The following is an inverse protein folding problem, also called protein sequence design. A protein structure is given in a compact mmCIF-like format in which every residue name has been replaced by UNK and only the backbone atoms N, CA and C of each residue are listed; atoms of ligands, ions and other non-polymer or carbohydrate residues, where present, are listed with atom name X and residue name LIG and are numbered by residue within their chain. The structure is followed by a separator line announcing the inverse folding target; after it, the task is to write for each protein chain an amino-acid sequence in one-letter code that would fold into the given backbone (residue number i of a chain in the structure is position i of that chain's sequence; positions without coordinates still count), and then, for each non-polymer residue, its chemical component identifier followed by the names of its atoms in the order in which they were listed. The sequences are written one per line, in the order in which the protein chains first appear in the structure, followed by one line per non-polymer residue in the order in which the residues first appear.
data_IF_235557887242
#
_entry.id   IF_235557887242
#
_cell.length_a   1.000
_cell.length_b   1.000
_cell.length_c   1.000
_cell.angle_alpha   90.00
_cell.angle_beta   90.00
_cell.angle_gamma   90.00
#
_symmetry.space_group_name_H-M   'P 1'
#
loop_
_entity.id
_entity.type
_entity.pdbx_description
1 polymer ?
#
# COMPACT_ATOMS: atom_id res chain seq x y z
N UNK A 1 -13.71 8.06 -20.84
CA UNK A 1 -13.49 7.19 -19.87
C UNK A 1 -15.06 7.16 -19.17
N UNK A 2 -14.78 5.52 -18.43
CA UNK A 2 -16.44 5.50 -17.89
C UNK A 2 -16.05 5.62 -16.23
N UNK A 3 -14.84 5.04 -15.46
CA UNK A 3 -14.81 5.09 -14.52
C UNK A 3 -13.30 5.40 -13.79
N UNK A 4 -12.67 6.08 -12.47
CA UNK A 4 -11.42 6.20 -11.91
C UNK A 4 -10.49 5.27 -12.43
N UNK A 5 -9.25 5.71 -12.74
CA UNK A 5 -7.70 4.47 -12.73
C UNK A 5 -6.91 4.76 -12.46
N UNK A 6 -6.01 4.23 -11.26
CA UNK A 6 -4.88 4.91 -11.05
C UNK A 6 -4.28 4.18 -9.90
N UNK A 7 -2.92 3.87 -9.51
CA UNK A 7 -2.46 3.04 -8.42
C UNK A 7 -1.05 3.50 -8.49
N UNK A 8 -0.65 3.13 -7.12
CA UNK A 8 1.19 4.23 -6.59
C UNK A 8 1.33 5.47 -7.06
N UNK A 9 0.06 6.09 -6.70
CA UNK A 9 0.16 7.74 -7.23
C UNK A 9 0.26 8.60 -6.14
N UNK A 10 0.68 7.97 -4.67
CA UNK A 10 1.05 8.86 -3.75
C UNK A 10 -0.73 9.07 -3.45
N UNK A 11 -0.15 10.46 -3.32
CA UNK A 11 -1.00 11.85 -2.92
C UNK A 11 -2.20 12.08 -4.06
N UNK A 12 -2.10 11.71 -4.80
CA UNK A 12 -2.91 12.34 -6.13
C UNK A 12 -4.03 11.33 -6.08
N UNK A 13 -5.44 11.34 -6.19
CA UNK A 13 -6.74 11.02 -6.77
C UNK A 13 -7.35 10.95 -8.75
N UNK A 14 -6.54 9.75 -9.14
CA UNK A 14 -6.71 10.25 -10.13
C UNK A 14 -8.68 9.75 -10.75
N UNK A 15 -9.64 10.59 -10.34
CA UNK A 15 -10.48 10.61 -10.57
C UNK A 15 -11.52 10.32 -11.67
N UNK A 16 -12.29 9.97 -12.53
CA UNK A 16 -12.68 10.40 -13.87
C UNK A 16 -12.68 11.94 -14.34
N UNK A 17 -12.56 11.86 -15.64
CA UNK A 17 -11.82 12.89 -16.26
C UNK A 17 -10.57 13.73 -15.98
N UNK A 18 -10.35 14.82 -16.34
CA UNK A 18 -8.88 15.30 -16.52
C UNK A 18 -8.35 15.11 -15.20
N UNK A 19 -7.41 14.99 -14.78
CA UNK A 19 -6.45 14.94 -13.56
C UNK A 19 -4.92 15.62 -13.70
N UNK A 20 -4.75 16.53 -13.26
CA UNK A 20 -3.08 17.40 -13.15
C UNK A 20 -2.98 17.64 -11.91
N UNK A 21 -1.53 16.96 -12.22
CA UNK A 21 -0.34 17.29 -10.99
C UNK A 21 0.99 17.68 -10.78
N UNK A 22 1.54 18.33 -10.01
CA UNK A 22 2.82 19.01 -10.49
C UNK A 22 3.43 18.36 -8.90
N UNK A 23 4.77 18.78 -8.89
CA UNK A 23 5.50 17.81 -7.87
C UNK A 23 6.80 18.90 -8.11
N UNK A 24 6.87 20.00 -7.17
CA UNK A 24 8.45 20.67 -7.28
C UNK A 24 9.05 21.16 -6.32
N UNK A 25 10.29 20.89 -5.99
CA UNK A 25 10.83 21.46 -4.67
C UNK A 25 12.13 21.26 -4.85
N UNK A 26 12.83 21.49 -3.74
CA UNK A 26 14.36 21.25 -3.21
C UNK A 26 15.28 20.21 -2.33
N UNK A 27 16.25 20.20 -2.74
CA UNK A 27 17.32 19.39 -1.78
C UNK A 27 18.19 20.17 -1.05
N UNK A 28 18.49 20.43 -0.05
CA UNK A 28 19.48 21.37 1.11
C UNK A 28 20.38 19.48 1.45
N UNK A 29 21.70 19.95 1.84
CA UNK A 29 22.39 18.88 3.15
C UNK A 29 23.34 20.15 3.18
N UNK A 30 23.33 19.60 5.15
CA UNK A 30 24.67 20.62 5.87
C UNK A 30 25.03 19.66 6.45
N UNK A 31 26.30 19.17 6.51
CA UNK A 31 26.82 18.13 6.91
C UNK A 31 26.41 16.38 7.16
N UNK A 32 25.77 16.08 8.55
CA UNK A 32 24.88 14.98 8.49
C UNK A 32 22.85 15.34 8.25
N UNK A 33 23.19 16.59 8.49
CA UNK A 33 21.51 17.12 8.13
C UNK A 33 21.51 17.43 6.53
N UNK A 34 19.90 16.78 6.37
CA UNK A 34 19.74 16.98 4.79
C UNK A 34 17.93 17.26 5.11
N UNK A 35 17.63 18.02 4.17
CA UNK A 35 16.52 18.70 4.24
C UNK A 35 15.71 18.54 2.47
N UNK A 36 14.51 17.56 2.41
CA UNK A 36 13.53 17.30 1.23
C UNK A 36 12.93 18.51 1.52
N UNK A 37 12.27 19.31 0.42
CA UNK A 37 10.88 19.86 0.78
C UNK A 37 10.53 19.24 -0.98
N UNK A 38 9.48 18.23 -0.78
CA UNK A 38 9.11 18.03 -2.62
C UNK A 38 7.39 17.97 -2.61
N UNK A 39 6.70 19.02 -2.07
CA UNK A 39 5.23 19.38 -1.70
C UNK A 39 4.30 18.65 -3.23
N UNK A 40 3.43 17.98 -3.35
CA UNK A 40 2.51 17.68 -4.50
C UNK A 40 1.80 18.36 -4.76
N UNK A 41 0.81 19.00 -5.51
CA UNK A 41 -0.39 19.65 -5.76
C UNK A 41 -1.38 19.14 -7.21
N UNK A 42 -2.44 18.41 -6.78
CA UNK A 42 -3.01 17.89 -7.25
C UNK A 42 -4.97 18.45 -7.59
N UNK A 43 -5.03 18.55 -8.50
CA UNK A 43 -6.70 18.85 -9.09
C UNK A 43 -6.86 17.53 -10.15
N UNK A 44 -8.29 17.01 -9.56
CA UNK A 44 -9.45 16.35 -10.49
C UNK A 44 -10.28 16.71 -10.60
N UNK A 45 -10.80 16.75 -12.38
CA UNK A 45 -12.48 17.21 -12.75
C UNK A 45 -13.27 15.89 -11.90
N UNK A 46 -12.74 14.97 -11.04
CA UNK A 46 -13.67 14.27 -10.48
C UNK A 46 -14.97 14.10 -10.73
N UNK A 47 -15.31 13.70 -12.34
CA UNK A 47 -16.46 13.82 -12.71
C UNK A 47 -17.55 12.71 -12.25
N UNK A 48 -18.77 12.65 -12.44
CA UNK A 48 -19.95 11.34 -11.62
C UNK A 48 -19.89 10.41 -12.83
N UNK A 49 -19.65 9.20 -11.83
CA UNK A 49 -19.80 8.09 -12.68
C UNK A 49 -21.30 7.12 -11.71
N UNK A 50 -21.08 6.03 -12.55
CA UNK A 50 -22.24 5.25 -11.49
C UNK A 50 -21.23 4.01 -10.02
N UNK A 51 -21.92 4.67 -8.93
CA UNK A 51 -21.52 4.15 -7.92
C UNK A 51 -22.46 3.22 -7.76
N UNK A 52 -21.82 2.11 -6.91
CA UNK A 52 -22.08 0.89 -6.22
C UNK A 52 -22.90 1.41 -4.91
N UNK A 53 -23.82 0.77 -4.84
CA UNK A 53 -24.55 0.95 -3.35
C UNK A 53 -23.53 0.90 -2.32
N UNK A 54 -23.85 1.85 -1.58
CA UNK A 54 -22.68 1.74 -0.18
C UNK A 54 -24.13 1.33 1.14
N UNK A 55 -23.40 1.12 2.43
CA UNK A 55 -23.60 1.09 3.24
C UNK A 55 -23.54 2.80 4.18
N UNK A 56 -22.91 3.08 3.64
CA UNK A 56 -22.75 4.49 4.14
C UNK A 56 -23.86 5.53 3.81
N UNK A 57 -24.40 6.53 4.73
CA UNK A 57 -25.85 7.41 4.20
C UNK A 57 -25.09 8.63 3.10
N UNK A 58 -23.81 8.56 2.84
CA UNK A 58 -23.36 9.58 1.30
C UNK A 58 -23.37 8.96 0.32
N UNK A 59 -23.74 7.68 0.38
CA UNK A 59 -23.67 6.91 -1.21
C UNK A 59 -22.39 6.70 -1.35
N UNK A 60 -21.32 6.41 -0.43
CA UNK A 60 -19.58 7.34 -1.21
C UNK A 60 -19.09 6.32 -1.14
N UNK A 61 -19.02 5.60 0.10
CA UNK A 61 -18.13 4.50 0.69
C UNK A 61 -18.06 3.07 -0.35
N UNK A 62 -16.90 2.40 0.46
CA UNK A 62 -17.20 1.08 0.02
C UNK A 62 -18.37 0.38 -0.43
N UNK A 63 -18.63 -0.44 -1.33
CA UNK A 63 -19.93 -1.14 -1.67
C UNK A 63 -20.02 -2.16 -0.46
N UNK A 64 -19.19 -2.50 -0.27
CA UNK A 64 -19.39 -4.12 0.52
C UNK A 64 -18.32 -3.93 2.47
N UNK A 65 -17.36 -3.13 2.09
CA UNK A 65 -16.83 -3.02 3.56
C UNK A 65 -16.74 -1.43 3.42
N UNK A 66 -17.79 -0.81 3.37
CA UNK A 66 -17.98 0.60 3.40
C UNK A 66 -18.20 1.17 5.12
N UNK A 67 -18.51 0.45 6.11
CA UNK A 67 -18.84 0.48 7.56
C UNK A 67 -17.40 0.16 8.13
N UNK A 68 -16.29 -0.66 7.43
CA UNK A 68 -14.77 -0.98 8.18
C UNK A 68 -13.74 -0.28 7.37
N UNK A 69 -13.85 0.35 6.35
CA UNK A 69 -12.70 0.91 5.75
C UNK A 69 -13.30 2.28 5.26
N UNK A 70 -12.21 3.09 5.48
CA UNK A 70 -12.30 4.79 4.88
C UNK A 70 -11.86 4.62 3.56
N UNK A 71 -12.55 4.02 2.46
CA UNK A 71 -12.63 3.63 1.02
C UNK A 71 -13.56 4.26 0.19
N UNK A 72 -13.42 5.99 -0.24
CA UNK A 72 -14.39 6.17 -0.79
C UNK A 72 -14.38 5.78 -2.40
N UNK A 73 -15.32 5.31 -3.33
CA UNK A 73 -15.59 4.86 -4.42
C UNK A 73 -14.94 6.29 -5.25
N UNK A 74 -15.67 7.30 -4.90
CA UNK A 74 -15.55 9.31 -5.55
C UNK A 74 -15.51 10.01 -3.77
N UNK A 75 -14.21 11.22 -4.34
CA UNK A 75 -14.01 12.01 -3.15
C UNK A 75 -15.50 13.13 -3.63
N UNK A 76 -16.58 12.68 -3.32
CA UNK A 76 -17.82 13.96 -3.18
C UNK A 76 -18.33 14.23 -4.86
N UNK A 77 -18.99 15.26 -4.58
CA UNK A 77 -19.68 15.48 -6.14
C UNK A 77 -19.13 16.31 -6.87
N UNK A 78 -18.18 17.10 -6.61
CA UNK A 78 -17.29 18.25 -7.24
C UNK A 78 -15.54 18.16 -7.44
N UNK A 79 -15.48 18.49 -8.16
CA UNK A 79 -14.10 18.82 -8.67
C UNK A 79 -13.10 18.66 -7.14
N UNK A 80 -12.05 17.71 -7.07
CA UNK A 80 -10.98 17.24 -5.67
C UNK A 80 -9.79 17.47 -6.20
N UNK A 81 -8.69 18.46 -4.71
CA UNK A 81 -7.73 18.42 -5.64
C UNK A 81 -7.44 18.80 -4.10
N UNK A 82 -6.28 18.88 -3.90
CA UNK A 82 -5.07 18.96 -2.86
C UNK A 82 -3.40 19.62 -2.96
N UNK A 83 -3.11 20.53 -1.87
CA UNK A 83 -1.96 20.50 -1.71
C UNK A 83 -1.94 19.84 -0.48
N UNK A 84 -0.33 18.91 -0.61
CA UNK A 84 -0.08 17.42 0.16
C UNK A 84 1.46 17.85 0.21
N UNK A 85 1.86 17.62 1.61
CA UNK A 85 3.41 18.33 1.91
C UNK A 85 4.36 16.86 1.08
N UNK A 86 3.63 16.10 0.43
CA UNK A 86 4.44 15.53 -0.58
C UNK A 86 6.12 14.14 0.21
N UNK A 87 7.01 14.23 -0.72
CA UNK A 87 7.85 13.44 -0.37
C UNK A 87 9.25 14.71 0.29
N UNK A 88 8.36 14.84 1.47
CA UNK A 88 9.00 16.29 2.27
C UNK A 88 9.86 15.29 3.32
N UNK A 89 11.42 15.72 3.82
CA UNK A 89 11.86 15.13 4.92
C UNK A 89 12.65 16.05 5.45
N UNK A 90 13.23 15.79 6.91
CA UNK A 90 14.08 16.38 7.39
C UNK A 90 15.08 15.45 8.13
N UNK A 91 16.13 14.97 7.97
CA UNK A 91 16.87 13.46 8.52
C UNK A 91 17.85 13.91 8.52
N UNK A 92 18.43 13.32 10.28
CA UNK A 92 19.94 13.53 10.41
C UNK A 92 20.52 11.92 10.52
N UNK A 93 21.70 11.84 9.75
CA UNK A 93 22.32 10.29 9.53
C UNK A 93 24.00 10.79 10.26
N UNK A 94 24.04 10.14 11.31
CA UNK A 94 25.25 10.31 12.49
C UNK A 94 25.50 9.09 13.64
N UNK A 95 26.89 8.79 13.00
CA UNK A 95 27.29 7.05 13.82
C UNK A 95 26.33 5.95 13.45
N UNK A 96 26.31 5.96 12.64
CA UNK A 96 25.52 4.83 11.55
C UNK A 96 23.61 5.13 11.99
N UNK A 97 23.50 5.84 12.69
CA UNK A 97 21.73 6.03 12.81
C UNK A 97 21.42 6.89 11.73
N UNK A 98 20.15 7.03 11.74
CA UNK A 98 19.42 7.72 10.78
C UNK A 98 18.34 7.79 11.53
N UNK A 99 17.76 9.48 11.66
CA UNK A 99 16.68 9.46 12.51
C UNK A 99 15.87 11.18 12.28
N UNK A 100 14.80 10.74 12.13
CA UNK A 100 13.65 12.40 11.52
C UNK A 100 12.65 12.21 11.94
N UNK A 101 12.55 13.27 10.76
CA UNK A 101 10.65 13.34 10.49
C UNK A 101 10.76 13.36 9.09
N UNK A 102 9.28 13.01 8.73
CA UNK A 102 9.06 12.92 7.24
C UNK A 102 7.43 12.96 7.03
N UNK A 103 7.18 12.94 5.63
CA UNK A 103 5.53 13.24 5.36
C UNK A 103 6.17 12.20 4.05
N UNK A 104 6.88 11.67 3.83
CA UNK A 104 6.91 10.59 2.57
C UNK A 104 6.72 9.12 2.25
N UNK A 105 6.09 8.83 1.07
CA UNK A 105 5.42 7.49 1.11
C UNK A 105 7.19 6.66 1.57
N UNK A 106 6.13 5.52 1.81
CA UNK A 106 7.72 4.02 2.48
C UNK A 106 6.93 2.71 1.67
N UNK A 107 8.01 2.29 0.88
CA UNK A 107 7.60 1.10 0.61
C UNK A 107 8.18 -0.07 0.92
N UNK A 108 7.42 -1.12 1.72
CA UNK A 108 7.95 -2.18 2.67
C UNK A 108 7.75 -3.57 2.11
N UNK A 109 8.44 -4.50 2.06
CA UNK A 109 8.55 -5.52 1.53
C UNK A 109 9.10 -5.24 -0.29
N UNK A 110 9.35 -6.48 -0.54
CA UNK A 110 9.63 -6.83 -1.78
C UNK A 110 9.34 -5.92 -2.99
N UNK A 111 7.85 -6.65 -3.44
CA UNK A 111 7.07 -6.47 -3.83
C UNK A 111 7.03 -4.59 -4.47
N UNK A 112 7.17 -4.78 -6.05
CA UNK A 112 6.93 -3.20 -6.74
C UNK A 112 5.55 -3.06 -7.04
N UNK A 113 4.92 -3.74 -7.81
CA UNK A 113 3.25 -3.21 -8.08
C UNK A 113 2.42 -3.44 -6.86
N UNK A 114 2.34 -4.03 -6.36
CA UNK A 114 1.26 -4.40 -5.16
C UNK A 114 2.64 -4.76 -3.74
N UNK A 115 2.64 -3.78 -2.81
CA UNK A 115 3.05 -3.78 -1.26
C UNK A 115 2.09 -4.21 -0.33
N UNK A 116 2.56 -4.93 0.57
CA UNK A 116 1.64 -5.45 1.37
C UNK A 116 1.29 -4.08 2.45
N UNK A 117 2.34 -4.15 2.97
CA UNK A 117 2.18 -3.35 4.09
C UNK A 117 2.48 -1.60 4.18
N UNK A 118 3.35 -1.23 3.36
CA UNK A 118 3.31 0.45 2.90
C UNK A 118 3.63 0.55 1.39
N UNK A 119 2.84 1.28 0.38
CA UNK A 119 3.65 1.84 -0.39
C UNK A 119 2.97 2.71 -1.08
N UNK A 120 3.01 3.52 -2.10
CA UNK A 120 2.83 4.96 -2.67
C UNK A 120 1.08 4.73 -3.37
N UNK A 121 0.16 4.12 -2.52
CA UNK A 121 -1.03 4.05 -3.39
C UNK A 121 -2.12 5.09 -2.45
N UNK A 122 -1.29 5.37 -1.29
CA UNK A 122 -1.87 6.63 -0.39
C UNK A 122 -0.98 7.70 -0.26
N UNK A 123 -1.62 8.80 -0.28
CA UNK A 123 -0.71 9.98 0.85
C UNK A 123 0.56 9.04 2.03
N UNK A 124 1.74 9.65 1.71
CA UNK A 124 2.43 9.62 2.97
C UNK A 124 1.76 10.39 3.77
N UNK A 125 2.39 10.24 5.59
CA UNK A 125 1.79 10.69 6.86
C UNK A 125 2.94 11.17 7.35
N UNK A 126 2.42 12.23 8.14
CA UNK A 126 3.73 13.12 9.19
C UNK A 126 4.09 11.77 10.28
N UNK A 127 5.24 11.48 10.08
CA UNK A 127 5.94 10.72 10.94
C UNK A 127 7.41 10.77 11.64
N UNK A 128 7.81 10.50 12.67
CA UNK A 128 9.51 10.34 13.08
C UNK A 128 9.81 8.97 12.44
N UNK A 129 11.20 8.80 12.12
CA UNK A 129 11.43 7.81 12.14
C UNK A 129 12.85 7.56 12.70
N UNK A 130 13.19 6.34 12.96
CA UNK A 130 14.60 6.29 13.88
C UNK A 130 15.07 4.60 13.20
N UNK A 131 16.74 4.61 12.74
CA UNK A 131 16.92 3.43 12.24
C UNK A 131 18.23 3.17 12.16
N UNK A 132 19.19 2.62 11.22
CA UNK A 132 20.26 2.80 10.81
C UNK A 132 20.17 3.14 9.74
N UNK A 133 21.40 3.97 9.19
CA UNK A 133 21.94 4.40 8.21
C UNK A 133 22.25 3.57 7.05
N UNK A 134 23.24 2.94 7.20
CA UNK A 134 23.76 1.79 6.34
C UNK A 134 23.08 0.66 7.36
N UNK A 135 23.34 -0.47 6.21
CA UNK A 135 23.01 -2.38 7.16
C UNK A 135 24.34 -2.74 7.75
N UNK A 136 24.01 -2.53 9.05
CA UNK A 136 25.03 -2.67 10.37
C UNK A 136 25.41 -4.36 9.88
N UNK A 137 26.92 -4.53 10.09
CA UNK A 137 27.72 -5.89 10.17
C UNK A 137 27.27 -6.82 11.43
N UNK A 138 26.72 -8.00 11.76
CA UNK A 138 26.27 -9.08 12.73
C UNK A 138 27.30 -10.08 12.04
N UNK A 139 27.60 -10.87 13.37
CA UNK A 139 28.53 -11.91 12.99
C UNK A 139 28.18 -13.04 11.84
N UNK A 140 26.77 -13.16 11.21
CA UNK A 140 26.02 -14.40 10.55
C UNK A 140 25.82 -13.25 9.29
N UNK A 141 25.81 -11.93 9.19
CA UNK A 141 25.31 -11.36 7.57
C UNK A 141 25.36 -9.61 7.93
N UNK A 142 24.44 -8.75 7.66
CA UNK A 142 24.22 -7.61 7.72
C UNK A 142 23.04 -7.29 8.30
N UNK A 143 22.43 -6.66 9.13
CA UNK A 143 21.41 -6.26 9.66
C UNK A 143 20.89 -4.55 8.84
N UNK A 144 19.56 -4.35 8.86
CA UNK A 144 18.93 -3.29 8.37
C UNK A 144 17.55 -3.07 9.52
N UNK A 145 17.30 -1.94 9.86
CA UNK A 145 16.02 -1.47 10.79
C UNK A 145 15.60 -0.26 10.47
N UNK A 146 14.27 0.17 10.56
CA UNK A 146 13.63 0.82 11.05
C UNK A 146 12.34 1.22 11.35
N UNK A 147 12.40 1.97 12.50
CA UNK A 147 10.76 2.19 13.02
C UNK A 147 10.23 3.60 13.04
N UNK A 148 9.41 3.40 12.65
CA UNK A 148 8.53 4.80 12.61
C UNK A 148 7.60 4.80 13.51
N UNK A 149 6.99 6.42 14.06
CA UNK A 149 5.60 6.23 14.76
C UNK A 149 5.15 8.04 14.06
N UNK A 150 3.53 7.61 13.66
CA UNK A 150 3.09 8.86 12.87
C UNK A 150 1.80 9.15 13.55
N UNK A 151 1.12 10.08 12.55
CA UNK A 151 -0.36 10.49 12.95
C UNK A 151 -1.08 9.88 10.86
N UNK A 152 -2.19 8.90 10.96
CA UNK A 152 -2.93 8.92 9.86
C UNK A 152 -4.05 9.79 10.16
N UNK A 153 -4.49 10.49 9.24
CA UNK A 153 -5.50 10.95 9.07
C UNK A 153 -6.76 10.38 7.82
N UNK A 154 -8.06 10.52 8.25
CA UNK A 154 -9.50 10.04 7.71
C UNK A 154 -9.37 11.19 6.60
N UNK A 155 -10.10 10.35 5.06
CA UNK A 155 -11.17 11.39 4.21
C UNK A 155 -12.28 12.19 4.80
N UNK A 156 -12.40 12.98 4.55
CA UNK A 156 -14.21 13.28 5.09
C UNK A 156 -15.48 12.70 4.62
N UNK A 157 -15.70 11.43 3.87
CA UNK A 157 -15.94 10.29 3.41
C UNK A 157 -15.79 9.06 4.22
N UNK A 158 -15.00 9.38 5.55
CA UNK A 158 -14.91 7.79 6.35
C UNK A 158 -16.06 7.48 7.16
N UNK A 159 -16.39 6.41 7.57
CA UNK A 159 -17.24 5.42 8.17
C UNK A 159 -17.26 6.47 9.77
N UNK A 160 -16.16 6.29 10.20
CA UNK A 160 -16.16 7.12 11.51
C UNK A 160 -15.94 8.17 11.98
N UNK A 161 -17.25 8.95 12.29
CA UNK A 161 -17.70 10.32 12.91
C UNK A 161 -17.54 10.26 14.24
N UNK A 162 -17.87 11.57 14.97
CA UNK A 162 -17.40 11.98 16.53
C UNK A 162 -16.15 12.70 16.53
N UNK A 163 -15.66 12.85 18.02
CA UNK A 163 -14.30 13.55 18.13
C UNK A 163 -13.20 13.48 17.40
N UNK A 164 -12.20 14.16 17.24
CA UNK A 164 -10.77 14.02 16.87
C UNK A 164 -10.28 12.71 17.72
N UNK A 165 -10.33 12.60 18.47
CA UNK A 165 -9.57 11.77 20.02
C UNK A 165 -10.84 10.76 20.02
N UNK A 166 -10.01 9.74 20.41
CA UNK A 166 -11.01 8.55 20.94
C UNK A 166 -11.57 9.09 22.60
N UNK A 167 -12.77 8.58 22.34
CA UNK A 167 -14.14 8.81 23.81
C UNK A 167 -14.62 7.36 24.05
N UNK A 168 -14.39 6.69 23.04
CA UNK A 168 -15.21 5.02 23.02
C UNK A 168 -15.36 4.02 22.16
N UNK A 169 -15.37 2.84 22.39
CA UNK A 169 -15.61 2.30 21.29
C UNK A 169 -15.78 1.95 20.04
N UNK A 170 -17.15 3.29 20.17
CA UNK A 170 -17.99 3.48 19.00
C UNK A 170 -16.89 4.27 18.50
N UNK A 171 -17.14 5.56 19.16
CA UNK A 171 -16.22 6.61 18.47
C UNK A 171 -14.78 6.16 19.15
N UNK A 172 -13.99 5.77 18.45
CA UNK A 172 -12.51 5.25 18.24
C UNK A 172 -11.43 6.13 17.73
N UNK A 173 -12.42 7.67 17.56
CA UNK A 173 -11.46 8.78 16.87
C UNK A 173 -11.12 9.09 15.03
N UNK A 174 -11.07 10.19 14.97
CA UNK A 174 -11.08 10.91 13.06
C UNK A 174 -9.56 10.32 13.19
N UNK A 175 -8.38 10.25 14.35
CA UNK A 175 -6.85 10.16 13.38
C UNK A 175 -6.68 9.40 14.22
N UNK A 176 -5.89 8.40 13.88
CA UNK A 176 -5.00 7.01 14.35
C UNK A 176 -3.63 7.37 14.77
N UNK A 177 -3.26 6.49 15.81
CA UNK A 177 -1.16 6.74 15.87
C UNK A 177 -1.00 5.39 14.73
N UNK A 178 -0.17 5.76 14.27
CA UNK A 178 0.63 4.73 13.18
C UNK A 178 2.06 4.53 14.21
N UNK A 179 2.75 2.85 14.32
CA UNK A 179 3.41 2.62 14.53
C UNK A 179 3.95 0.97 13.67
N UNK A 180 5.16 1.62 13.21
CA UNK A 180 5.56 0.17 12.45
C UNK A 180 7.14 0.06 12.66
N UNK A 181 7.56 -1.21 12.33
CA UNK A 181 9.13 -1.73 11.79
C UNK A 181 8.95 -2.69 10.83
N UNK A 182 10.14 -2.28 10.05
CA UNK A 182 10.65 -3.30 9.20
C UNK A 182 12.19 -3.45 9.47
N UNK A 183 12.58 -4.59 9.50
CA UNK A 183 13.91 -5.52 9.60
C UNK A 183 14.34 -6.18 8.64
N UNK A 184 15.29 -5.90 7.65
CA UNK A 184 16.21 -6.73 7.15
C UNK A 184 16.93 -7.17 7.03
N UNK A 185 17.94 -8.57 6.49
CA UNK A 185 18.94 -9.24 7.11
C UNK A 185 19.80 -9.92 5.57
N UNK A 186 20.76 -9.71 5.51
CA UNK A 186 21.72 -10.40 4.08
C UNK A 186 22.80 -11.15 4.98
N UNK A 187 22.18 -12.43 4.43
CA UNK A 187 23.06 -13.48 5.10
C UNK A 187 24.51 -13.69 4.66
N UNK A 188 25.63 -13.90 5.51
CA UNK A 188 26.58 -14.30 4.82
C UNK A 188 26.89 -15.59 4.68
N UNK A 189 27.62 -15.45 3.20
CA UNK A 189 27.57 -16.92 2.10
C UNK A 189 26.68 -16.93 1.26
N UNK A 190 25.29 -16.16 1.06
CA UNK A 190 24.87 -15.70 0.26
C UNK A 190 24.34 -14.66 -0.27
N UNK A 191 24.91 -14.41 -1.59
CA UNK A 191 24.93 -13.27 -2.44
C UNK A 191 24.09 -12.77 -3.47
N UNK A 192 23.36 -11.45 -2.77
CA UNK A 192 22.13 -11.13 -3.53
C UNK A 192 20.66 -11.78 -2.59
N UNK A 193 20.71 -12.65 -1.78
CA UNK A 193 19.95 -12.91 -0.78
C UNK A 193 19.44 -11.95 0.32
N UNK A 194 18.00 -11.51 0.17
CA UNK A 194 17.44 -10.44 1.58
C UNK A 194 16.65 -11.32 2.00
N UNK A 195 16.01 -11.39 3.20
CA UNK A 195 15.20 -11.72 3.86
C UNK A 195 15.08 -10.87 5.25
N UNK A 196 13.40 -10.02 5.31
CA UNK A 196 12.79 -9.71 6.02
C UNK A 196 11.50 -9.79 6.69
N UNK A 197 11.25 -8.62 7.51
CA UNK A 197 10.00 -8.57 7.91
C UNK A 197 9.93 -6.98 8.28
N UNK A 198 8.30 -7.33 8.16
CA UNK A 198 7.57 -5.49 8.31
C UNK A 198 6.42 -6.18 9.72
N UNK A 199 6.16 -5.10 10.35
CA UNK A 199 4.78 -5.13 11.05
C UNK A 199 4.63 -3.45 11.18
N UNK A 200 3.15 -3.12 11.01
CA UNK A 200 2.38 -2.15 11.00
C UNK A 200 1.58 -2.37 11.80
N UNK A 201 1.26 -0.96 12.73
CA UNK A 201 0.06 -0.97 14.07
C UNK A 201 -0.77 0.20 13.93
N UNK A 202 -1.56 -0.07 13.33
CA UNK A 202 -2.95 1.15 14.30
C UNK A 202 -3.35 0.92 15.39
N UNK A 203 -2.99 1.93 15.95
CA UNK A 203 -3.89 2.79 17.19
C UNK A 203 -4.73 4.01 17.09
N UNK A 204 -5.51 3.74 18.41
CA UNK A 204 -6.78 4.73 18.83
C UNK A 204 -5.88 6.28 19.23
N UNK A 205 -5.99 7.07 19.23
CA UNK A 205 -5.41 8.44 19.36
C UNK A 205 -5.92 8.71 20.77
N UNK A 206 -5.66 8.36 21.63
CA UNK A 206 -6.13 9.02 23.38
C UNK A 206 -6.45 10.48 23.22
N UNK A 207 -7.25 11.02 23.92
CA UNK A 207 -6.94 12.43 24.44
C UNK A 207 -5.95 13.32 25.48
N UNK A 208 -5.48 11.74 26.22
CA UNK A 208 -4.98 12.39 27.18
C UNK A 208 -3.11 12.30 26.67
N UNK A 209 -3.43 12.13 24.83
CA UNK A 209 -1.95 11.68 24.51
C UNK A 209 -1.51 10.34 24.43
N UNK A 210 -0.25 10.04 23.43
CA UNK A 210 0.16 9.10 23.23
C UNK A 210 1.15 8.37 24.28
N UNK A 211 0.30 7.44 25.21
CA UNK A 211 0.78 6.57 26.22
C UNK A 211 2.28 5.88 25.76
N UNK A 212 3.46 6.43 26.84
CA UNK A 212 4.65 5.35 26.55
C UNK A 212 4.72 4.04 25.83
N UNK A 213 3.35 3.15 26.39
CA UNK A 213 3.77 1.72 25.85
C UNK A 213 3.07 1.56 24.32
N UNK A 214 2.77 2.45 23.14
CA UNK A 214 2.68 2.49 22.11
C UNK A 214 4.10 2.74 21.22
N UNK A 215 5.06 3.29 21.91
CA UNK A 215 6.23 3.47 21.54
C UNK A 215 6.86 1.61 21.17
N UNK A 216 6.62 0.90 22.32
CA UNK A 216 6.51 -0.35 22.42
C UNK A 216 6.47 -1.44 21.55
N UNK A 217 5.10 -1.11 21.12
CA UNK A 217 4.19 -2.14 20.48
C UNK A 217 4.93 -2.61 18.77
N UNK A 218 5.24 -2.15 17.58
CA UNK A 218 6.18 -2.58 17.17
C UNK A 218 6.99 -3.59 17.40
N UNK A 219 7.69 -3.43 18.40
CA UNK A 219 8.65 -4.34 19.17
C UNK A 219 8.17 -5.44 20.29
N UNK A 220 7.06 -5.68 20.63
CA UNK A 220 6.48 -6.63 21.38
C UNK A 220 6.63 -7.64 20.61
N UNK A 221 6.14 -9.15 20.93
CA UNK A 221 6.51 -10.22 20.10
C UNK A 221 5.12 -10.32 19.61
N UNK A 222 5.75 -11.48 17.95
CA UNK A 222 4.83 -11.61 17.10
C UNK A 222 3.68 -12.57 17.66
N UNK A 223 3.55 -13.15 18.46
CA UNK A 223 2.73 -13.90 19.03
C UNK A 223 1.88 -13.34 20.34
N UNK A 224 0.20 -13.87 20.37
CA UNK A 224 -0.28 -13.11 21.62
C UNK A 224 0.00 -13.83 23.22
N UNK A 225 0.64 -14.69 22.86
CA UNK A 225 1.35 -15.83 24.24
C UNK A 225 2.61 -14.71 25.33
N UNK A 226 1.94 -13.48 25.83
CA UNK A 226 2.76 -13.05 26.51
C UNK A 226 2.39 -11.25 25.87
N UNK A 227 1.55 -10.79 25.76
CA UNK A 227 1.21 -9.05 25.70
C UNK A 227 0.43 -8.88 27.12
N UNK A 228 1.88 -9.09 27.98
CA UNK A 228 1.25 -8.14 29.53
C UNK A 228 1.47 -6.52 29.75
N UNK A 229 0.21 -6.20 30.23
CA UNK A 229 0.00 -4.41 30.40
C UNK A 229 -0.26 -3.74 28.87
N UNK A 230 -1.42 -4.31 28.18
CA UNK A 230 -2.21 -3.80 27.80
C UNK A 230 -3.90 -3.21 28.79
N UNK A 231 -3.92 -2.11 28.81
CA UNK A 231 -4.85 -1.43 29.54
C UNK A 231 -6.14 -2.14 29.01
N UNK A 232 -7.20 -2.95 30.14
CA UNK A 232 -8.59 -3.77 29.25
C UNK A 232 -9.60 -3.05 28.75
N UNK A 233 -9.45 -1.79 29.14
CA UNK A 233 -10.27 -0.53 27.90
C UNK A 233 -9.68 -0.69 26.75
N UNK A 234 -8.57 -0.97 26.16
CA UNK A 234 -8.13 -0.62 24.72
C UNK A 234 -7.97 -2.04 24.17
N UNK A 235 -7.92 -2.69 25.64
CA UNK A 235 -7.37 -4.33 24.40
C UNK A 235 -8.25 -4.67 23.33
N UNK A 236 -7.50 -4.83 22.08
CA UNK A 236 -8.33 -5.36 20.84
C UNK A 236 -9.02 -4.36 20.20
N UNK A 237 -8.41 -3.33 20.46
CA UNK A 237 -8.37 -2.00 19.76
C UNK A 237 -7.78 -1.66 18.63
N UNK A 238 -6.46 -2.57 18.68
CA UNK A 238 -5.28 -2.11 17.69
C UNK A 238 -5.46 -2.95 16.55
N UNK A 239 -5.52 -2.51 15.23
CA UNK A 239 -5.38 -3.09 13.91
C UNK A 239 -3.95 -3.35 13.68
N UNK A 240 -3.49 -4.68 13.53
CA UNK A 240 -1.90 -5.07 13.55
C UNK A 240 -2.24 -6.08 11.69
N UNK A 241 -0.84 -5.24 10.89
CA UNK A 241 -0.44 -5.99 9.90
C UNK A 241 1.19 -6.79 10.22
N UNK A 242 1.19 -8.02 9.59
CA UNK A 242 2.39 -8.42 9.84
C UNK A 242 3.05 -8.74 8.14
N UNK A 243 4.09 -8.94 7.60
CA UNK A 243 4.90 -9.51 6.68
C UNK A 243 5.72 -10.28 7.03
N UNK A 244 6.67 -11.36 6.20
CA UNK A 244 7.78 -11.71 5.96
C UNK A 244 8.10 -11.78 4.92
N UNK A 245 9.33 -11.44 4.20
CA UNK A 245 9.56 -11.22 2.67
C UNK A 245 10.72 -12.28 2.07
N UNK A 246 10.98 -12.42 1.55
CA UNK A 246 12.93 -12.53 0.62
C UNK A 246 12.62 -12.25 -0.94
N UNK A 247 13.94 -11.43 -0.96
CA UNK A 247 13.90 -11.64 -2.04
C UNK A 247 15.51 -12.17 -2.77
N UNK A 248 15.95 -12.56 -3.72
CA UNK A 248 16.77 -13.02 -4.59
C UNK A 248 17.54 -12.50 -5.91
N UNK A 249 18.42 -12.28 -5.27
CA UNK A 249 18.92 -11.32 -6.88
C UNK A 249 20.28 -12.13 -7.48
N UNK A 250 20.23 -13.17 -7.96
CA UNK A 250 21.34 -14.19 -9.23
C UNK A 250 21.93 -12.85 -10.28
N UNK A 251 22.84 -12.39 -9.67
CA UNK A 251 23.25 -11.31 -10.46
C UNK A 251 24.01 -11.58 -11.98
N UNK A 252 24.73 -12.81 -11.64
CA UNK A 252 25.14 -13.54 -12.92
C UNK A 252 24.13 -13.77 -13.96
N UNK A 253 23.34 -14.10 -13.58
CA UNK A 253 21.61 -14.65 -14.89
C UNK A 253 21.20 -13.28 -15.18
N UNK A 254 20.93 -12.10 -14.36
CA UNK A 254 20.34 -11.06 -14.20
C UNK A 254 18.80 -11.53 -13.76
N UNK A 255 18.75 -12.40 -13.06
CA UNK A 255 17.56 -12.95 -12.47
C UNK A 255 16.97 -12.92 -10.96
N UNK A 256 16.05 -11.72 -10.67
CA UNK A 256 16.04 -11.34 -9.67
C UNK A 256 14.40 -12.24 -9.00
N UNK A 257 14.25 -13.40 -7.91
CA UNK A 257 12.96 -13.54 -7.36
C UNK A 257 12.18 -13.42 -6.66
N UNK A 258 11.20 -12.62 -5.71
CA UNK A 258 11.24 -12.70 -4.17
C UNK A 258 9.73 -12.82 -4.10
N UNK A 259 9.27 -13.02 -3.08
CA UNK A 259 7.72 -13.24 -2.11
C UNK A 259 7.55 -12.74 -0.90
N UNK A 260 6.37 -12.40 -0.35
CA UNK A 260 6.22 -11.88 0.68
C UNK A 260 4.95 -12.72 1.11
N UNK A 261 5.11 -13.16 2.40
CA UNK A 261 4.02 -13.65 2.94
C UNK A 261 3.45 -12.49 4.23
N UNK A 262 2.08 -12.49 4.27
CA UNK A 262 1.43 -11.91 4.76
C UNK A 262 0.44 -11.76 5.57
N UNK A 263 0.26 -11.43 6.71
CA UNK A 263 -1.11 -11.50 7.57
C UNK A 263 -1.41 -10.05 8.46
N UNK A 264 -3.09 -10.43 7.93
CA UNK A 264 -3.58 -9.29 9.18
C UNK A 264 -4.05 -10.30 10.47
N UNK A 265 -3.78 -9.66 11.99
CA UNK A 265 -3.66 -9.98 13.28
C UNK A 265 -2.95 -10.99 13.61
N UNK A 266 -2.58 -11.42 14.65
CA UNK A 266 -2.11 -12.62 14.91
C UNK A 266 -2.39 -13.64 14.79
N UNK A 267 -1.30 -14.50 14.81
CA UNK A 267 -1.34 -16.39 15.47
C UNK A 267 -1.63 -16.32 16.92
N UNK A 268 -2.66 -17.17 17.05
CA UNK A 268 -2.62 -17.70 18.76
C UNK A 268 -1.27 -17.94 19.46
N UNK A 269 0.00 -18.80 18.77
CA UNK A 269 0.65 -19.33 18.83
C UNK A 269 1.12 -19.81 17.82
N UNK A 270 2.51 -20.37 17.45
CA UNK A 270 2.99 -21.45 17.06
C UNK A 270 2.23 -22.32 16.30
N UNK A 271 2.13 -22.92 17.13
CA UNK A 271 0.76 -24.16 16.75
C UNK A 271 -0.08 -23.82 16.01
N UNK A 272 -1.00 -22.86 15.97
CA UNK A 272 -1.95 -22.28 15.18
C UNK A 272 -1.42 -21.72 13.75
N UNK A 273 0.11 -21.24 13.77
CA UNK A 273 0.76 -20.82 12.57
C UNK A 273 1.43 -21.95 12.00
N UNK A 274 1.47 -22.44 12.48
CA UNK A 274 2.20 -24.23 11.51
C UNK A 274 0.88 -25.04 11.65
N UNK A 275 -0.08 -25.23 12.05
CA UNK A 275 -1.16 -25.70 11.77
C UNK A 275 -2.30 -25.31 10.77
N UNK A 276 -2.52 -23.87 10.61
CA UNK A 276 -3.13 -23.20 9.65
C UNK A 276 -2.61 -21.79 9.31
N UNK A 277 -1.68 -22.18 8.36
CA UNK A 277 -0.49 -20.93 7.62
C UNK A 277 -1.30 -20.54 6.84
N UNK A 278 -2.85 -20.77 6.32
CA UNK A 278 -3.70 -20.57 5.71
C UNK A 278 -4.61 -19.64 6.13
N UNK A 279 -4.93 -19.90 7.45
CA UNK A 279 -5.97 -18.43 8.06
C UNK A 279 -5.37 -16.92 7.91
N UNK A 280 -6.05 -16.46 7.91
CA UNK A 280 -5.94 -14.94 7.39
C UNK A 280 -5.10 -14.53 6.67
N UNK A 281 -4.55 -15.16 6.08
CA UNK A 281 -3.05 -14.71 4.79
C UNK A 281 -3.17 -14.05 3.74
N UNK A 282 -1.91 -13.04 3.15
CA UNK A 282 -2.16 -13.11 1.76
C UNK A 282 -0.17 -13.75 1.78
N UNK A 283 -0.33 -13.40 0.47
CA UNK A 283 1.15 -13.85 -0.70
C UNK A 283 1.04 -13.03 -1.56
N UNK A 284 2.28 -12.71 -1.97
CA UNK A 284 2.97 -11.99 -3.33
C UNK A 284 4.03 -12.78 -3.65
N UNK A 285 4.27 -13.14 -4.90
CA UNK A 285 5.12 -13.77 -5.34
C UNK A 285 5.93 -13.19 -6.96
N UNK A 286 6.77 -12.44 -7.14
CA UNK A 286 7.60 -11.77 -8.37
C UNK A 286 8.76 -12.03 -8.77
N UNK A 287 9.03 -11.93 -10.10
CA UNK A 287 9.85 -12.14 -10.71
C UNK A 287 10.59 -10.99 -11.29
N UNK A 288 11.94 -10.55 -11.69
CA UNK A 288 12.32 -9.75 -12.50
C UNK A 288 13.57 -10.67 -13.37
N UNK A 289 13.68 -10.70 -14.55
CA UNK A 289 14.61 -10.99 -15.38
C UNK A 289 14.96 -10.40 -16.89
N UNK A 290 16.12 -9.86 -16.85
CA UNK A 290 16.89 -9.29 -17.67
C UNK A 290 17.61 -10.03 -18.95
N UNK A 291 17.37 -9.45 -20.27
CA UNK A 291 17.63 -10.24 -21.33
C UNK A 291 18.61 -9.16 -21.99
N UNK A 292 19.24 -9.80 -23.37
CA UNK A 292 19.41 -8.90 -24.25
C UNK A 292 20.84 -7.59 -23.84
N UNK A 293 21.16 -8.39 -22.85
CA UNK A 293 22.13 -6.95 -22.10
C UNK A 293 23.17 -6.66 -22.46
N UNK A 294 23.01 -5.79 -23.83
CA UNK A 294 24.04 -4.89 -24.17
C UNK A 294 24.59 -3.58 -23.38
N UNK A 295 25.94 -2.95 -23.51
CA UNK A 295 26.19 -2.27 -22.92
C UNK A 295 25.02 -0.90 -23.28
N UNK A 296 24.16 -0.83 -23.90
CA UNK A 296 23.81 0.46 -24.48
C UNK A 296 21.90 0.04 -24.37
N UNK A 297 21.78 -1.21 -24.23
CA UNK A 297 20.63 -1.60 -24.19
C UNK A 297 19.85 -3.13 -23.88
N UNK A 298 18.95 -3.44 -23.36
CA UNK A 298 18.49 -4.50 -22.23
C UNK A 298 16.64 -4.27 -22.18
N UNK A 299 16.48 -5.74 -21.80
CA UNK A 299 15.11 -6.02 -21.88
C UNK A 299 14.72 -6.21 -20.51
N UNK A 300 13.87 -6.59 -19.87
CA UNK A 300 13.64 -6.95 -18.51
C UNK A 300 11.92 -7.39 -18.54
N UNK A 301 11.75 -8.37 -18.58
CA UNK A 301 10.63 -8.98 -18.07
C UNK A 301 10.08 -9.24 -16.63
N UNK A 302 8.59 -8.50 -16.29
CA UNK A 302 8.51 -8.23 -14.96
C UNK A 302 7.37 -9.12 -14.62
N UNK A 303 7.09 -10.24 -13.92
CA UNK A 303 6.01 -10.46 -13.18
C UNK A 303 5.96 -10.76 -11.58
N UNK A 304 4.07 -9.99 -11.24
CA UNK A 304 4.39 -10.21 -10.03
C UNK A 304 2.63 -10.26 -9.99
N UNK A 305 2.49 -11.45 -9.08
CA UNK A 305 1.20 -11.60 -8.62
C UNK A 305 1.18 -11.40 -6.95
N UNK A 306 0.09 -11.07 -6.51
CA UNK A 306 -0.37 -11.07 -5.18
C UNK A 306 -1.88 -11.86 -4.79
N UNK A 307 -2.30 -12.45 -3.78
CA UNK A 307 -3.08 -13.28 -3.79
C UNK A 307 -3.48 -12.62 -1.97
N UNK A 308 -4.69 -12.58 -1.23
CA UNK A 308 -5.57 -12.45 -0.08
C UNK A 308 -7.29 -13.27 -0.36
N UNK A 309 -6.95 -13.42 -1.70
CA UNK A 309 -8.69 -14.41 -1.49
C UNK A 309 -9.03 -15.90 -0.96
N UNK A 310 -10.32 -15.71 -0.40
CA UNK A 310 -10.49 -16.62 0.81
C UNK A 310 -10.17 -17.99 0.54
N UNK A 311 -9.34 -18.32 1.64
CA UNK A 311 -8.97 -19.81 1.26
C UNK A 311 -10.15 -21.07 1.66
N UNK A 312 -9.98 -22.44 0.72
CA UNK A 312 -11.06 -23.26 1.86
C UNK A 312 -11.87 -23.27 3.19
N UNK A 313 -10.68 -23.18 3.73
CA UNK A 313 -10.99 -22.87 5.43
C UNK A 313 -11.90 -21.78 5.53
N UNK A 314 -11.81 -20.99 5.04
CA UNK A 314 -13.40 -19.75 5.27
C UNK A 314 -14.76 -20.68 5.06
N UNK A 315 -14.51 -21.54 4.43
CA UNK A 315 -15.70 -22.80 4.17
C UNK A 315 -16.19 -23.33 5.34
N UNK A 316 -15.31 -23.59 6.20
CA UNK A 316 -15.50 -24.45 7.32
C UNK A 316 -16.35 -23.71 8.90
N UNK A 317 -16.37 -22.52 8.92
CA UNK A 317 -16.93 -22.06 9.81
C UNK A 317 -15.66 -21.47 10.56
N UNK A 318 -14.58 -21.25 10.73
CA UNK A 318 -13.65 -20.60 11.43
C UNK A 318 -13.72 -19.28 11.34
N UNK A 319 -14.21 -18.65 10.64
CA UNK A 319 -14.45 -17.25 10.52
C UNK A 319 -13.08 -16.47 9.81
N UNK A 320 -13.12 -16.12 8.58
CA UNK A 320 -11.72 -15.30 7.85
C UNK A 320 -11.47 -14.04 8.27
N UNK A 321 -10.29 -13.51 8.44
CA UNK A 321 -10.05 -12.14 8.29
C UNK A 321 -10.05 -11.26 7.38
N UNK A 322 -10.17 -10.64 6.84
CA UNK A 322 -10.47 -9.55 5.80
C UNK A 322 -9.37 -8.74 5.73
N UNK A 323 -8.98 -8.59 4.51
CA UNK A 323 -7.59 -7.46 4.42
C UNK A 323 -7.90 -6.33 5.06
N UNK A 324 -7.14 -5.42 4.64
CA UNK A 324 -7.26 -3.93 5.37
C UNK A 324 -8.54 -3.21 5.64
N UNK A 325 -8.95 -3.89 6.26
CA UNK A 325 -10.44 -3.51 7.00
C UNK A 325 -10.54 -3.82 8.51
N UNK A 326 -11.11 -2.96 9.20
CA UNK A 326 -10.95 -3.24 11.10
C UNK A 326 -12.09 -3.15 11.28
N UNK A 327 -12.93 -3.85 12.32
CA UNK A 327 -14.16 -3.55 12.87
C UNK A 327 -14.00 -2.59 13.79
N UNK A 328 -13.02 -2.08 15.06
CA UNK A 328 -12.71 -1.46 15.84
C UNK A 328 -12.32 0.11 15.46
N UNK A 329 -11.28 -0.16 14.49
CA UNK A 329 -10.64 0.88 13.67
C UNK A 329 -10.85 0.74 12.33
N UNK A 330 -12.44 2.08 12.07
CA UNK A 330 -12.98 1.36 10.94
C UNK A 330 -12.69 2.06 10.07
N UNK A 331 -11.73 3.15 9.94
CA UNK A 331 -10.65 3.65 9.22
C UNK A 331 -9.58 2.59 7.86
N UNK A 332 -10.02 1.31 8.96
CA UNK A 332 -9.50 0.20 7.67
C UNK A 332 -7.77 1.00 7.45
N UNK A 333 -7.07 0.07 6.78
CA UNK A 333 -5.21 0.32 6.45
C UNK A 333 -5.35 1.07 4.82
N UNK A 334 -5.89 2.44 5.63
CA UNK A 334 -5.86 3.91 4.94
C UNK A 334 -4.94 5.14 5.35
N UNK A 335 -4.63 5.89 4.44
CA UNK A 335 -4.65 7.25 4.97
C UNK A 335 -5.58 8.13 3.77
N UNK A 336 -6.23 9.09 4.66
CA UNK A 336 -6.59 9.94 3.49
C UNK A 336 -7.31 9.86 2.87
N UNK A 337 -8.39 8.30 2.86
CA UNK A 337 -9.31 7.42 2.32
C UNK A 337 -9.16 6.68 0.70
N UNK A 338 -7.48 6.60 1.11
CA UNK A 338 -6.87 5.78 -0.16
C UNK A 338 -6.09 4.71 0.89
N UNK A 339 -5.66 3.61 0.44
CA UNK A 339 -5.13 2.65 0.63
C UNK A 339 -3.61 2.06 0.87
N UNK A 340 -3.08 1.98 2.03
CA UNK A 340 -1.38 2.02 2.50
C UNK A 340 -0.37 1.23 1.88
N UNK A 341 -0.77 0.04 1.81
CA UNK A 341 -0.51 -1.27 0.96
C UNK A 341 -1.19 -1.28 -0.72
N UNK A 342 -1.76 -1.97 -1.04
CA UNK A 342 -1.72 -3.02 -2.40
C UNK A 342 -3.20 -2.23 -2.87
N UNK A 343 -3.59 -1.05 -3.79
CA UNK A 343 -4.78 -1.00 -4.37
C UNK A 343 -5.45 -1.72 -5.35
N UNK A 344 -5.82 -3.32 -5.08
CA UNK A 344 -6.04 -4.01 -5.81
C UNK A 344 -7.62 -4.16 -5.28
N UNK A 345 -8.13 -3.86 -3.97
CA UNK A 345 -8.93 -4.48 -3.40
C UNK A 345 -9.32 -4.62 -1.95
N UNK A 346 -10.12 -4.20 -0.84
CA UNK A 346 -10.16 -4.84 0.09
C UNK A 346 -11.17 -6.50 0.50
N UNK A 347 -10.80 -6.69 1.67
CA UNK A 347 -11.45 -7.95 2.15
C UNK A 347 -10.84 -9.16 1.43
N UNK A 348 -11.23 -9.89 0.11
CA UNK A 348 -10.69 -11.04 -0.78
C UNK A 348 -10.70 -10.11 -2.14
N UNK A 349 -9.31 -10.22 -2.11
CA UNK A 349 -8.77 -9.56 -3.68
C UNK A 349 -7.45 -10.32 -3.93
N UNK A 350 -7.11 -10.88 -5.54
CA UNK A 350 -5.42 -10.93 -5.66
C UNK A 350 -5.30 -9.82 -7.21
N UNK A 351 -4.26 -9.90 -7.61
CA UNK A 351 -3.97 -9.18 -8.81
C UNK A 351 -2.61 -10.33 -9.56
N UNK A 352 -2.66 -9.59 -10.84
CA UNK A 352 -1.61 -9.91 -11.30
C UNK A 352 -1.08 -9.42 -12.78
N UNK A 353 0.63 -8.92 -12.38
CA UNK A 353 0.77 -8.08 -13.36
C UNK A 353 1.89 -8.53 -14.46
N UNK A 354 1.94 -8.53 -15.84
CA UNK A 354 3.55 -8.88 -17.01
C UNK A 354 3.60 -7.56 -17.71
N UNK A 355 5.08 -7.68 -16.74
CA UNK A 355 5.53 -6.20 -17.74
C UNK A 355 6.55 -6.73 -18.47
N UNK A 356 6.83 -6.11 -20.03
CA UNK A 356 8.23 -6.39 -20.94
C UNK A 356 8.76 -4.51 -20.97
N UNK A 357 9.50 -4.25 -20.10
CA UNK A 357 10.45 -3.50 -20.52
C UNK A 357 11.50 -3.22 -21.68
N UNK A 358 11.62 -2.34 -22.30
CA UNK A 358 13.19 -2.20 -23.44
C UNK A 358 13.64 -0.59 -22.73
N UNK A 359 15.08 -1.08 -22.41
CA UNK A 359 15.57 0.38 -22.32
C UNK A 359 16.52 0.29 -23.17
N UNK A 360 17.02 1.87 -23.22
CA UNK A 360 17.98 2.48 -24.59
C UNK A 360 18.48 3.67 -23.84
N UNK A 361 19.50 4.26 -24.50
CA UNK A 361 20.12 5.44 -23.96
C UNK A 361 18.95 6.63 -24.60
N UNK A 362 18.13 6.30 -25.63
CA UNK A 362 16.89 6.81 -25.23
C UNK A 362 15.48 7.40 -24.69
N UNK A 363 15.98 6.46 -23.72
CA UNK A 363 14.46 6.08 -22.85
C UNK A 363 14.20 4.75 -22.58
N UNK A 364 12.86 4.52 -22.52
CA UNK A 364 11.89 3.35 -22.16
C UNK A 364 10.92 3.56 -23.22
N UNK A 365 10.51 1.96 -23.30
CA UNK A 365 9.19 1.48 -23.97
C UNK A 365 8.61 -0.06 -22.98
N UNK A 366 7.67 0.09 -22.62
CA UNK A 366 6.82 -0.81 -21.89
C UNK A 366 5.76 -1.38 -22.79
N UNK A 367 5.55 -2.28 -22.49
CA UNK A 367 4.11 -2.86 -22.80
C UNK A 367 3.44 -3.88 -21.21
N UNK A 368 2.46 -3.65 -21.02
CA UNK A 368 2.12 -4.35 -19.52
C UNK A 368 0.17 -4.82 -19.79
N UNK A 369 0.10 -6.04 -19.01
CA UNK A 369 -0.87 -6.38 -19.00
C UNK A 369 -1.37 -7.09 -16.96
N UNK A 370 -2.12 -6.50 -16.97
CA UNK A 370 -3.23 -6.19 -15.75
C UNK A 370 -4.23 -7.03 -15.64
N UNK A 371 -4.41 -8.06 -14.55
CA UNK A 371 -5.77 -8.71 -14.13
C UNK A 371 -5.76 -8.73 -12.54
N UNK A 372 -7.03 -7.74 -12.62
CA UNK A 372 -7.01 -7.59 -11.19
C UNK A 372 -8.59 -7.79 -10.47
N UNK A 373 -8.65 -9.20 -9.22
CA UNK A 373 -9.99 -9.64 -8.94
C UNK A 373 -10.41 -8.67 -8.18
N UNK A 374 -10.72 -7.61 -7.72
CA UNK A 374 -11.02 -6.33 -7.23
C UNK A 374 -12.14 -6.42 -5.75
N UNK A 375 -13.43 -7.62 -6.23
CA UNK A 375 -13.85 -7.95 -5.29
C UNK A 375 -14.18 -9.60 -5.24
N UNK A 376 -14.44 -10.29 -4.65
CA UNK A 376 -14.86 -11.57 -4.60
C UNK A 376 -15.80 -11.68 -3.31
N UNK A 377 -16.82 -12.69 -3.57
CA UNK A 377 -17.95 -12.88 -2.45
C UNK A 377 -18.20 -14.21 -2.19
N UNK A 378 -17.93 -15.06 -1.29
CA UNK A 378 -18.19 -16.55 -1.14
C UNK A 378 -20.04 -16.33 -0.01
N UNK A 379 -20.25 -15.37 0.02
CA UNK A 379 -21.77 -15.20 0.72
C UNK A 379 -22.78 -14.14 -0.19
N UNK A 380 -23.74 -14.97 -0.68
CA UNK A 380 -24.91 -14.16 -1.34
C UNK A 380 -25.46 -13.20 -0.22
N UNK A 381 -25.72 -13.42 0.87
CA UNK A 381 -26.31 -12.08 1.76
C UNK A 381 -25.46 -11.08 2.57
N UNK A 382 -24.28 -11.25 1.88
CA UNK A 382 -23.48 -9.98 2.12
C UNK A 382 -23.56 -8.78 0.98
N UNK A 383 -24.06 -9.26 0.41
CA UNK A 383 -24.24 -8.82 -0.98
C UNK A 383 -26.16 -8.45 -0.80
N UNK A 384 -26.30 -7.24 -1.12
CA UNK A 384 -27.82 -7.17 -1.34
C UNK A 384 -28.52 -8.02 -2.09
N UNK A 385 -29.98 -8.23 -2.07
CA UNK A 385 -30.57 -9.23 -3.02
C UNK A 385 -30.68 -8.75 -4.56
N UNK A 386 -29.92 -9.38 -5.05
CA UNK A 386 -30.01 -9.58 -6.57
C UNK A 386 -28.19 -8.90 -7.43
N UNK A 387 -27.35 -9.74 -6.96
CA UNK A 387 -26.41 -9.38 -7.02
C UNK A 387 -25.75 -10.59 -8.29
N UNK A 388 -25.94 -9.94 -9.54
CA UNK A 388 -25.43 -11.29 -10.48
C UNK A 388 -24.15 -11.57 -11.01
N UNK A 389 -23.18 -11.16 -9.99
CA UNK A 389 -21.58 -11.46 -10.57
C UNK A 389 -20.97 -12.11 -9.41
N UNK A 390 -20.43 -12.64 -9.12
CA UNK A 390 -20.06 -13.34 -8.11
C UNK A 390 -18.15 -12.84 -7.69
N UNK A 391 -17.39 -12.24 -8.56
CA UNK A 391 -16.47 -11.73 -8.41
C UNK A 391 -16.25 -10.32 -9.66
N UNK A 392 -15.28 -9.59 -9.10
CA UNK A 392 -15.16 -8.21 -10.11
C UNK A 392 -13.95 -8.35 -10.42
N UNK A 393 -13.56 -8.37 -11.78
CA UNK A 393 -12.42 -8.74 -12.66
C UNK A 393 -12.20 -7.39 -13.34
N UNK A 394 -10.76 -6.80 -13.43
CA UNK A 394 -10.49 -5.69 -14.17
C UNK A 394 -9.48 -6.07 -15.19
N UNK A 395 -9.20 -6.10 -16.14
CA UNK A 395 -8.09 -6.19 -17.22
C UNK A 395 -7.65 -4.49 -17.85
N UNK A 396 -6.48 -4.82 -17.81
CA UNK A 396 -6.18 -3.20 -18.31
C UNK A 396 -4.76 -4.13 -18.68
N UNK A 397 -4.30 -3.55 -20.35
CA UNK A 397 -3.33 -3.58 -21.15
C UNK A 397 -2.76 -2.14 -21.66
N UNK A 398 -1.87 -1.88 -21.56
CA UNK A 398 -1.04 -0.63 -21.51
C UNK A 398 0.28 -0.72 -22.46
N UNK A 399 0.21 0.53 -22.74
CA UNK A 399 1.97 0.73 -23.49
C UNK A 399 1.97 2.46 -22.60
N UNK A 400 3.38 1.73 -22.21
CA UNK A 400 3.93 3.16 -21.99
C UNK A 400 5.28 3.65 -22.39
N UNK A 401 5.92 5.09 -22.87
CA UNK A 401 7.24 5.42 -23.18
C UNK A 401 7.19 6.50 -22.56
N UNK A 402 8.89 6.21 -22.25
CA UNK A 402 9.76 7.75 -21.58
C UNK A 402 10.45 7.90 -22.82
N UNK A 403 10.57 9.59 -23.41
CA UNK A 403 11.73 9.46 -24.14
C UNK A 403 12.50 11.06 -23.41
N UNK A 404 14.01 10.66 -23.21
CA UNK A 404 14.92 10.89 -23.08
C UNK A 404 15.08 12.57 -23.78
N UNK A 405 15.31 14.05 -23.18
CA UNK A 405 15.79 15.09 -24.50
C UNK A 405 16.27 15.55 -23.64
N UNK A 406 17.02 16.42 -24.00
CA UNK A 406 18.27 16.88 -23.61
C UNK A 406 17.69 18.52 -22.51
N UNK A 407 16.53 19.15 -22.52
CA UNK A 407 15.76 19.61 -21.85
C UNK A 407 14.70 19.09 -20.89
N UNK A 408 14.06 18.05 -21.25
CA UNK A 408 12.74 17.40 -20.12
C UNK A 408 12.84 16.28 -20.47
N UNK A 409 12.18 15.26 -19.46
CA UNK A 409 11.84 13.62 -20.53
C UNK A 409 10.56 13.80 -20.70
N UNK A 410 9.75 13.01 -21.38
CA UNK A 410 8.58 13.09 -21.57
C UNK A 410 8.00 11.33 -21.21
N UNK A 411 7.15 11.62 -20.54
CA UNK A 411 6.47 10.05 -20.51
C UNK A 411 5.37 10.26 -20.71
N UNK A 412 4.91 8.94 -21.90
CA UNK A 412 3.48 9.37 -22.14
C UNK A 412 2.91 7.52 -21.92
N UNK A 413 1.80 7.43 -21.72
CA UNK A 413 1.15 6.14 -21.74
C UNK A 413 -0.49 6.74 -22.01
N UNK A 414 -0.75 4.89 -22.53
CA UNK A 414 -1.68 4.73 -22.78
C UNK A 414 -2.39 3.33 -22.35
N UNK A 415 -3.57 2.92 -21.36
CA UNK A 415 -4.26 2.02 -20.53
C UNK A 415 -5.63 1.83 -21.28
N UNK A 416 -6.01 0.89 -22.04
CA UNK A 416 -7.33 0.02 -22.23
C UNK A 416 -7.56 -0.95 -21.08
N UNK A 417 -8.72 -0.67 -21.03
CA UNK A 417 -9.47 -1.70 -19.67
C UNK A 417 -10.60 -1.82 -19.52
N UNK A 418 -10.83 -3.04 -19.43
CA UNK A 418 -12.05 -4.22 -19.57
C UNK A 418 -12.36 -4.90 -18.30
N UNK A 419 -13.72 -3.97 -17.57
CA UNK A 419 -13.93 -4.56 -16.37
C UNK A 419 -15.44 -5.14 -16.51
N UNK A 420 -15.07 -6.63 -16.37
CA UNK A 420 -15.93 -7.62 -16.96
C UNK A 420 -17.37 -7.56 -16.08
N UNK A 421 -17.20 -7.23 -14.66
CA UNK A 421 -18.03 -7.65 -13.35
C UNK A 421 -17.81 -6.27 -12.77
N UNK A 422 -18.22 -4.91 -13.08
CA UNK A 422 -18.39 -4.25 -12.19
C UNK A 422 -18.74 -3.70 -11.02
N UNK A 423 -18.36 -3.87 -9.84
CA UNK A 423 -18.86 -4.22 -8.47
C UNK A 423 -20.32 -4.71 -8.46
N UNK A 424 -19.99 -5.70 -9.03
CA UNK A 424 -20.69 -7.58 -9.31
C UNK A 424 -22.24 -7.10 -10.47
N UNK A 425 -21.61 -6.11 -11.39
CA UNK A 425 -22.62 -5.35 -12.13
C UNK A 425 -22.29 -6.25 -13.61
N UNK A 426 -22.30 -4.96 -14.59
CA UNK A 426 -22.53 -4.78 -15.88
C UNK A 426 -20.75 -4.91 -16.30
N UNK A 427 -20.54 -4.86 -17.34
CA UNK A 427 -19.29 -5.16 -17.97
C UNK A 427 -18.88 -3.71 -18.23
N UNK A 428 -17.95 -3.06 -17.91
CA UNK A 428 -18.01 -1.66 -18.56
C UNK A 428 -15.97 -1.89 -19.22
N UNK A 429 -16.35 -0.76 -20.28
CA UNK A 429 -14.96 -0.47 -20.46
C UNK A 429 -14.11 1.15 -20.63
N UNK A 430 -13.24 1.20 -20.33
CA UNK A 430 -12.37 2.36 -20.02
C UNK A 430 -11.07 2.33 -20.94
N UNK A 431 -10.88 4.08 -20.62
CA UNK A 431 -8.99 4.62 -21.62
C UNK A 431 -8.41 5.21 -20.31
N UNK A 432 -7.41 5.38 -20.19
CA UNK A 432 -6.33 6.12 -19.27
C UNK A 432 -5.60 6.23 -20.50
N UNK A 433 -5.27 7.48 -20.62
CA UNK A 433 -4.29 8.59 -21.08
C UNK A 433 -3.18 9.55 -20.26
N UNK A 434 -1.85 9.12 -20.00
CA UNK A 434 -1.17 9.94 -19.33
C UNK A 434 0.24 10.70 -19.98
N UNK A 435 0.00 11.51 -19.57
CA UNK A 435 1.69 12.70 -20.12
C UNK A 435 1.80 12.92 -18.56
N UNK A 436 3.40 13.17 -18.45
CA UNK A 436 4.71 13.55 -17.02
C UNK A 436 5.70 13.94 -18.01
N UNK A 437 6.12 14.83 -17.47
CA UNK A 437 7.20 15.89 -18.15
C UNK A 437 7.90 15.92 -17.20
N UNK A 438 9.11 15.59 -17.10
CA UNK A 438 10.13 16.28 -15.65
C UNK A 438 11.26 16.73 -15.91
N UNK A 439 11.54 17.64 -15.46
CA UNK A 439 12.64 18.55 -15.78
C UNK A 439 14.05 17.88 -15.13
N UNK A 440 15.04 18.14 -15.96
CA UNK A 440 16.29 16.93 -15.48
C UNK A 440 16.64 18.27 -14.56
N UNK A 441 17.44 17.26 -13.28
CA UNK A 441 17.85 17.91 -11.94
C UNK A 441 19.35 18.48 -12.51
#
# INVERSE_FOLDING_TARGET
SEFPYGSNDGAIWAGRGVTVAAQAGFYARAGPLSLTLLPTVFRAENMSFPLAASTLSCGCGDPIYGGVVDRPQRFGSRAYGRLDPGQSSVRLDALGISAGFSTANEGWGPSAEYPFVLGNNAPGFPHLFFGTANPFPIFIGRAHLKVIYGRLDQSNYSPVTGPKFYASRLETGRVRFASGLVVTFQPRGFDGLEIGGARFIHSIWPRSGIPPSYFRKPLQSFLKVNLAGIDQQIAGTDNQLASAFARWAFRESGLEVYGEYYREDHSYDLRDLVQEPDHQRGYSLGLAKIFARQSSQFNVLRVEVINFQLPPLATTGRGEGSIYVHSPIRQGHTNRGQLLGADIGVGAAAASTVRWDHYSSAGRWAIFWRRDVRQETSDPTLTAPAVPQISDFLYAFGFERLKFTRRFDLTTSLTLMRDLSRDLSNSRSNVNAAISITLPR
#
